data_IF_893704471341
#
_entry.id   IF_893704471341
#
_cell.length_a   1.000
_cell.length_b   1.000
_cell.length_c   1.000
_cell.angle_alpha   90.00
_cell.angle_beta   90.00
_cell.angle_gamma   90.00
#
_symmetry.space_group_name_H-M   'P 1'
#
loop_
_entity.id
_entity.type
_entity.pdbx_description
1 polymer ?
#
# COMPACT_ATOMS: atom_id res chain seq x y z
N UNK A 1 -11.60 -10.35 -2.40
CA UNK A 1 -10.94 -10.65 -1.50
C UNK A 1 -9.99 -9.58 -1.23
N UNK A 2 -10.24 -8.42 0.07
CA UNK A 2 -8.61 -8.34 0.30
C UNK A 2 -7.64 -8.78 1.44
N UNK A 3 -6.40 -9.03 0.89
CA UNK A 3 -5.22 -9.34 2.03
C UNK A 3 -3.92 -8.05 2.08
N UNK A 4 -4.17 -7.78 3.03
CA UNK A 4 -3.34 -7.00 3.93
C UNK A 4 -1.81 -7.39 4.12
N UNK A 5 -0.91 -7.09 3.51
CA UNK A 5 0.75 -7.45 3.63
C UNK A 5 1.11 -6.25 4.94
N UNK A 6 1.45 -7.26 5.69
CA UNK A 6 1.73 -6.47 6.26
C UNK A 6 3.19 -6.42 6.86
N UNK A 7 4.72 -5.79 7.49
CA UNK A 7 5.89 -6.58 7.93
C UNK A 7 6.14 -5.99 9.44
N UNK A 8 6.89 -6.24 9.54
CA UNK A 8 7.57 -6.17 11.36
C UNK A 8 8.37 -5.04 11.16
N UNK A 9 8.69 -4.07 10.39
CA UNK A 9 9.22 -3.01 10.00
C UNK A 9 9.55 -2.76 8.51
N UNK A 10 10.65 -1.35 8.19
CA UNK A 10 10.41 -1.33 6.86
C UNK A 10 11.86 -2.41 6.23
N UNK A 11 12.10 -2.55 5.15
CA UNK A 11 12.89 -3.03 4.84
C UNK A 11 12.83 -4.38 4.72
N UNK A 12 11.70 -5.02 5.16
CA UNK A 12 11.85 -6.42 6.01
C UNK A 12 11.00 -7.50 4.34
N UNK A 13 11.22 -6.87 3.33
CA UNK A 13 10.88 -7.76 1.94
C UNK A 13 9.28 -7.51 1.56
N UNK A 14 8.59 -6.68 2.36
CA UNK A 14 7.27 -6.58 2.36
C UNK A 14 6.73 -6.59 0.45
N UNK A 15 7.78 -5.64 -0.24
CA UNK A 15 7.63 -5.32 -1.56
C UNK A 15 7.53 -6.69 -2.60
N UNK A 16 8.62 -7.76 -1.91
CA UNK A 16 9.42 -8.71 -2.71
C UNK A 16 7.87 -9.79 -2.75
N UNK A 17 7.69 -10.09 -1.62
CA UNK A 17 6.62 -10.61 -1.37
C UNK A 17 5.49 -10.38 -1.87
N UNK A 18 4.86 -9.08 -1.50
CA UNK A 18 3.63 -8.78 -2.25
C UNK A 18 3.38 -9.24 -4.01
N UNK A 19 4.65 -8.47 -4.96
CA UNK A 19 4.90 -8.55 -5.97
C UNK A 19 4.46 -9.92 -6.24
N UNK A 20 5.78 -10.81 -5.46
CA UNK A 20 5.57 -12.52 -5.79
C UNK A 20 4.55 -13.21 -5.98
N UNK A 21 3.68 -12.75 -4.78
CA UNK A 21 2.30 -12.82 -4.85
C UNK A 21 1.19 -12.49 -5.86
N UNK A 22 1.54 -11.62 -5.98
CA UNK A 22 1.00 -11.06 -7.43
C UNK A 22 1.32 -11.59 -8.87
N UNK A 23 2.49 -11.79 -8.94
CA UNK A 23 2.72 -13.00 -9.87
C UNK A 23 2.44 -14.18 -10.32
N UNK A 24 2.51 -14.91 -9.02
CA UNK A 24 1.89 -16.17 -8.49
C UNK A 24 0.38 -16.27 -9.21
N UNK A 25 -0.67 -15.04 -8.68
CA UNK A 25 -1.70 -15.40 -8.86
C UNK A 25 -2.07 -14.77 -10.02
N UNK A 26 -1.62 -13.97 -10.77
CA UNK A 26 -1.72 -13.32 -12.09
C UNK A 26 -1.01 -14.60 -13.41
N UNK A 27 -0.33 -15.58 -12.79
CA UNK A 27 0.08 -16.66 -13.73
C UNK A 27 -0.73 -17.79 -13.61
N UNK A 28 -2.01 -17.67 -12.86
CA UNK A 28 -3.15 -18.84 -12.17
C UNK A 28 -3.87 -18.46 -12.59
N UNK A 29 -4.17 -17.40 -13.72
CA UNK A 29 -5.37 -16.84 -14.15
C UNK A 29 -6.42 -15.79 -12.97
N UNK A 30 -5.69 -15.61 -12.23
CA UNK A 30 -6.75 -14.88 -10.86
C UNK A 30 -6.87 -13.47 -11.32
N UNK A 31 -7.84 -13.05 -11.49
CA UNK A 31 -7.72 -11.47 -11.91
C UNK A 31 -7.37 -10.40 -10.30
N UNK A 32 -6.18 -10.76 -9.82
CA UNK A 32 -5.24 -9.89 -8.97
C UNK A 32 -5.41 -8.37 -8.76
N UNK A 33 -5.42 -7.65 -8.45
CA UNK A 33 -4.35 -6.01 -8.06
C UNK A 33 -3.59 -5.88 -7.15
N UNK A 34 -3.00 -4.99 -6.80
CA UNK A 34 -2.14 -4.90 -5.93
C UNK A 34 -1.61 -3.35 -6.14
N UNK A 35 -1.91 -2.76 -4.57
CA UNK A 35 -1.81 -1.23 -3.89
C UNK A 35 -1.26 -1.13 -3.01
N UNK A 36 -0.25 -0.07 -3.29
CA UNK A 36 0.08 0.47 -1.90
C UNK A 36 -0.19 1.95 -1.45
N UNK A 37 -1.21 2.18 -0.41
CA UNK A 37 -1.80 3.20 -0.02
C UNK A 37 -0.68 4.32 0.03
N UNK A 38 -0.16 4.26 0.69
CA UNK A 38 0.68 4.86 1.25
C UNK A 38 2.51 5.15 1.23
N UNK A 39 3.22 6.18 0.29
CA UNK A 39 4.27 5.84 0.09
C UNK A 39 5.23 7.12 0.64
N UNK A 40 6.35 7.47 1.02
CA UNK A 40 7.03 7.46 1.29
C UNK A 40 8.40 7.92 0.87
N UNK A 41 9.52 8.64 0.44
CA UNK A 41 10.77 9.02 0.04
C UNK A 41 10.46 8.87 -1.13
N UNK A 42 9.49 9.40 -2.33
CA UNK A 42 9.09 9.47 -3.68
C UNK A 42 9.55 11.09 -4.23
N UNK A 43 10.54 10.78 -5.24
CA UNK A 43 10.82 11.63 -6.20
C UNK A 43 9.62 12.33 -6.63
N UNK A 44 9.35 13.50 -6.16
CA UNK A 44 8.74 14.35 -7.23
C UNK A 44 8.21 14.39 -8.70
N UNK A 45 7.26 13.72 -9.46
CA UNK A 45 6.82 13.51 -10.71
C UNK A 45 7.69 11.59 -11.00
N UNK A 46 8.17 11.04 -10.35
CA UNK A 46 8.57 9.71 -10.33
C UNK A 46 7.68 8.67 -9.41
N UNK A 47 7.27 7.71 -10.18
CA UNK A 47 6.87 6.31 -9.48
C UNK A 47 7.57 5.99 -8.13
N UNK A 48 6.70 5.80 -7.15
CA UNK A 48 6.97 5.13 -5.94
C UNK A 48 7.66 3.74 -6.58
N UNK A 49 9.36 3.53 -5.74
CA UNK A 49 9.70 2.14 -6.33
C UNK A 49 8.78 1.11 -6.35
N UNK A 50 8.00 1.18 -4.93
CA UNK A 50 7.40 -0.18 -4.56
C UNK A 50 6.35 -0.44 -5.47
N UNK A 51 5.23 0.67 -5.71
CA UNK A 51 4.32 0.56 -7.09
C UNK A 51 4.67 0.21 -8.20
N UNK A 52 6.22 0.85 -8.83
CA UNK A 52 7.03 0.08 -9.70
C UNK A 52 6.99 -1.53 -9.72
N UNK A 53 7.57 -2.04 -8.58
CA UNK A 53 7.50 -3.21 -8.94
C UNK A 53 6.56 -4.23 -8.81
N UNK A 54 5.23 -3.99 -7.95
CA UNK A 54 4.15 -4.20 -8.16
C UNK A 54 3.39 -4.24 -9.38
N UNK A 55 3.66 -2.96 -9.84
CA UNK A 55 3.34 -2.71 -11.37
C UNK A 55 4.03 -3.86 -12.36
N UNK A 56 5.52 -4.09 -12.48
CA UNK A 56 5.93 -4.95 -12.93
C UNK A 56 5.28 -6.24 -12.73
N UNK A 57 5.05 -6.67 -11.53
CA UNK A 57 4.83 -8.08 -11.11
C UNK A 57 2.97 -8.54 -11.64
N UNK A 58 2.93 -7.44 -11.95
CA UNK A 58 1.18 -7.35 -12.55
C UNK A 58 1.15 -7.17 -13.93
N UNK A 59 2.02 -6.69 -14.38
CA UNK A 59 2.63 -6.76 -15.83
C UNK A 59 1.31 -5.53 -16.69
N UNK A 60 0.88 -4.79 -15.67
CA UNK A 60 0.06 -3.33 -16.23
C UNK A 60 0.03 -2.34 -14.97
N UNK A 61 -0.53 -1.29 -15.21
CA UNK A 61 0.28 -0.10 -14.60
C UNK A 61 -0.98 -0.18 -13.24
N UNK A 62 -0.56 0.05 -11.47
CA UNK A 62 -1.45 0.06 -10.98
C UNK A 62 -1.88 1.44 -10.07
N UNK A 63 -2.81 1.44 -9.52
CA UNK A 63 -3.27 2.29 -8.87
C UNK A 63 -2.20 3.32 -7.78
N UNK A 64 -1.91 4.43 -8.14
CA UNK A 64 -1.31 5.37 -7.45
C UNK A 64 -1.43 5.44 -5.75
N UNK A 65 0.05 5.37 -5.15
CA UNK A 65 -0.51 5.86 -4.04
C UNK A 65 -1.63 7.13 -3.73
N UNK A 66 -2.51 6.95 -2.59
CA UNK A 66 -3.52 8.01 -2.35
C UNK A 66 -2.64 9.47 -1.56
N UNK A 67 -1.36 8.95 -1.21
CA UNK A 67 -0.46 9.94 0.16
C UNK A 67 0.90 9.56 -0.45
N UNK A 68 1.67 10.15 -1.66
CA UNK A 68 3.22 9.83 -1.77
C UNK A 68 3.83 11.18 -0.98
N UNK A 69 4.61 11.03 -0.45
CA UNK A 69 5.48 11.96 0.25
C UNK A 69 6.68 11.85 -0.15
N UNK A 70 7.75 13.47 0.06
CA UNK A 70 8.90 12.73 -0.75
C UNK A 70 10.03 12.65 0.39
N UNK A 71 9.90 13.12 1.71
CA UNK A 71 10.69 13.11 2.50
C UNK A 71 10.89 11.46 2.77
N UNK A 72 11.79 11.07 2.92
CA UNK A 72 11.47 9.47 3.37
C UNK A 72 11.68 9.31 4.66
N UNK A 73 10.49 9.30 5.62
CA UNK A 73 10.25 9.76 6.67
C UNK A 73 9.24 8.20 6.78
N UNK A 74 8.83 8.14 8.29
CA UNK A 74 7.49 7.48 8.68
C UNK A 74 6.35 8.43 7.50
N UNK A 75 5.42 7.40 7.66
CA UNK A 75 4.16 8.20 6.79
C UNK A 75 3.62 9.35 7.54
N UNK A 76 3.56 9.38 9.05
CA UNK A 76 2.53 10.81 9.95
C UNK A 76 3.37 11.57 10.10
N UNK A 77 5.08 11.33 9.66
CA UNK A 77 5.94 12.30 9.48
C UNK A 77 5.99 13.22 8.76
N UNK A 78 6.15 12.43 7.47
CA UNK A 78 5.90 12.92 6.17
C UNK A 78 4.74 13.12 5.86
N UNK A 79 3.45 13.04 6.30
CA UNK A 79 2.10 13.93 6.27
C UNK A 79 2.38 15.11 7.49
N UNK A 80 2.39 15.16 8.47
CA UNK A 80 2.41 15.80 9.05
C UNK A 80 3.31 17.19 8.66
N UNK A 81 4.77 16.48 7.92
CA UNK A 81 5.70 17.87 6.92
C UNK A 81 4.95 18.53 6.25
N UNK A 82 3.95 17.21 4.94
CA UNK A 82 3.36 18.15 4.12
C UNK A 82 1.89 18.49 4.61
N UNK A 83 1.87 19.17 5.88
CA UNK A 83 0.47 19.44 6.21
C UNK A 83 -0.74 18.55 5.41
N UNK A 84 -0.81 17.37 5.16
CA UNK A 84 -1.53 16.24 5.11
C UNK A 84 -2.04 15.54 6.11
N UNK A 85 -3.63 15.34 6.11
CA UNK A 85 -3.69 14.57 7.29
C UNK A 85 -4.10 12.80 6.41
N UNK A 86 -3.52 12.12 6.86
CA UNK A 86 -3.92 10.50 6.55
C UNK A 86 -5.08 10.16 7.03
N UNK A 87 -6.02 9.87 6.12
CA UNK A 87 -7.61 8.93 6.56
C UNK A 87 -7.57 7.65 6.24
N UNK A 88 -7.66 7.19 7.68
CA UNK A 88 -8.04 5.52 7.50
C UNK A 88 -9.23 5.07 6.63
N UNK A 89 -10.28 6.08 6.70
CA UNK A 89 -11.55 5.52 5.94
C UNK A 89 -11.66 6.12 4.65
N UNK A 90 -10.30 6.86 3.90
CA UNK A 90 -10.12 7.04 2.51
C UNK A 90 -9.66 6.29 2.26
N UNK A 91 -9.00 5.70 2.65
CA UNK A 91 -7.61 4.70 1.97
C UNK A 91 -8.43 3.25 2.10
N UNK A 92 -9.44 3.20 2.80
CA UNK A 92 -9.98 1.42 3.31
C UNK A 92 -11.31 1.90 1.95
N UNK A 93 -12.04 3.07 1.59
CA UNK A 93 -13.25 2.95 0.67
C UNK A 93 -12.17 3.22 -0.75
N UNK A 94 -10.53 3.53 -0.70
CA UNK A 94 -10.65 3.20 -2.54
C UNK A 94 -10.07 2.14 -2.26
N UNK A 95 -9.64 1.21 -0.79
CA UNK A 95 -9.21 -0.22 -1.27
C UNK A 95 -10.51 -1.40 -1.44
N UNK A 96 -11.31 -1.15 -1.30
CA UNK A 96 -12.90 -1.43 -1.25
C UNK A 96 -13.23 -1.82 -2.94
N UNK A 97 -13.11 0.00 -3.18
CA UNK A 97 -13.61 0.48 -5.27
C UNK A 97 -12.64 -0.24 -6.01
N UNK A 98 -10.93 -0.67 -4.92
CA UNK A 98 -10.14 -1.04 -6.22
C UNK A 98 -10.98 -2.67 -6.39
N UNK A 99 -11.13 -3.23 -4.95
CA UNK A 99 -11.62 -4.40 -4.99
C UNK A 99 -12.70 -5.07 -5.67
N UNK A 100 -13.49 -4.03 -5.98
CA UNK A 100 -14.69 -4.56 -6.54
C UNK A 100 -14.87 -5.07 -8.05
N UNK A 101 -15.23 -6.06 -8.51
CA UNK A 101 -15.01 -7.07 -9.44
C UNK A 101 -14.08 -7.78 -9.50
N UNK A 102 -12.85 -7.79 -8.51
CA UNK A 102 -11.44 -8.80 -8.47
C UNK A 102 -11.54 -9.85 -7.59
N UNK A 103 -10.87 -10.64 -8.30
CA UNK A 103 -10.91 -12.25 -7.05
C UNK A 103 -9.73 -11.78 -6.00
N UNK A 104 -9.06 -11.13 -6.39
CA UNK A 104 -8.04 -10.86 -5.22
C UNK A 104 -7.59 -9.57 -5.04
N UNK A 105 -7.33 -9.01 -4.00
CA UNK A 105 -6.43 -7.38 -4.32
C UNK A 105 -5.46 -6.86 -2.88
N UNK A 106 -4.04 -7.30 -3.18
CA UNK A 106 -3.21 -7.29 -1.87
C UNK A 106 -3.00 -5.33 -1.74
N UNK A 107 -3.35 -5.11 -0.41
CA UNK A 107 -2.99 -4.00 -0.03
C UNK A 107 -1.78 -4.15 0.46
N UNK A 108 -0.35 -2.96 0.36
CA UNK A 108 0.46 -3.08 0.69
C UNK A 108 1.32 -1.75 2.04
N UNK A 109 1.13 -2.37 3.22
CA UNK A 109 1.24 -1.08 4.57
C UNK A 109 3.12 -0.74 4.27
N UNK A 110 2.93 0.47 4.52
CA UNK A 110 4.04 1.58 4.84
C UNK A 110 4.86 1.27 6.08
N UNK A 111 5.91 0.73 6.29
CA UNK A 111 6.54 0.58 7.21
C UNK A 111 6.24 -0.96 8.05
N UNK A 112 6.12 -0.91 9.04
CA UNK A 112 5.35 -2.34 10.33
C UNK A 112 4.30 -2.23 10.08
N UNK A 113 3.23 -2.79 11.25
CA UNK A 113 2.44 -3.32 11.57
C UNK A 113 1.66 -1.89 12.50
N UNK A 114 2.78 -1.76 13.38
CA UNK A 114 2.11 -0.94 14.28
C UNK A 114 2.89 0.56 13.74
N UNK A 115 3.46 1.00 12.39
CA UNK A 115 4.05 2.06 12.42
C UNK A 115 2.85 2.90 12.30
N UNK A 116 3.18 3.99 12.71
CA UNK A 116 2.11 5.02 12.52
C UNK A 116 1.81 6.06 11.68
N UNK A 117 0.41 5.92 10.87
CA UNK A 117 -0.44 6.48 10.08
C UNK A 117 -0.46 7.96 10.18
N UNK A 118 -1.04 8.18 11.40
CA UNK A 118 -1.47 9.17 12.24
C UNK A 118 -0.85 9.32 13.73
N UNK A 119 -0.89 9.86 14.22
CA UNK A 119 -0.80 10.28 15.86
C UNK A 119 -1.57 9.50 16.56
N UNK A 120 -2.61 9.17 15.86
CA UNK A 120 -3.11 8.28 16.87
C UNK A 120 -3.54 6.99 16.51
N UNK A 121 -3.63 6.62 15.29
CA UNK A 121 -3.43 5.67 14.03
C UNK A 121 -2.03 4.73 13.39
N UNK A 122 -2.31 3.51 13.65
CA UNK A 122 -1.55 2.56 12.85
C UNK A 122 -1.68 2.02 11.54
N UNK A 123 -0.51 1.17 10.85
CA UNK A 123 -1.39 0.21 9.98
C UNK A 123 -1.98 -1.23 10.27
N UNK A 124 -2.05 -1.23 11.88
CA UNK A 124 -3.00 -1.94 12.18
C UNK A 124 -4.38 -1.69 12.42
N UNK A 125 -4.43 -0.17 12.55
CA UNK A 125 -5.99 0.26 12.80
C UNK A 125 -6.58 0.24 10.50
N UNK A 126 -5.62 0.56 9.90
CA UNK A 126 -6.08 0.30 8.26
C UNK A 126 -6.45 -1.07 8.17
N UNK A 127 -5.38 -2.17 8.37
CA UNK A 127 -5.53 -3.63 7.92
C UNK A 127 -7.25 -4.04 8.92
N UNK A 128 -7.63 -3.44 10.09
CA UNK A 128 -9.02 -3.34 10.81
C UNK A 128 -9.77 -3.03 9.25
N UNK A 129 -9.93 -1.81 9.00
CA UNK A 129 -10.57 -1.26 8.85
C UNK A 129 -10.76 -1.26 7.09
N UNK A 130 -9.86 -2.46 6.70
CA UNK A 130 -9.85 -3.38 5.08
C UNK A 130 -11.05 -4.71 4.98
N UNK A 131 -11.12 -4.99 6.77
CA UNK A 131 -12.04 -6.20 6.74
C UNK A 131 -11.31 -6.96 7.95
N UNK A 132 -10.75 -6.77 9.04
CA UNK A 132 -10.31 -7.95 9.53
C UNK A 132 -11.23 -8.57 10.16
#
# INVERSE_FOLDING_TARGET
>A
MIVTVVGTGTDVGKTFVTAALAAALRRRGVDVAAWKPVASGVTPGEPAADASELAAALGRPIEPPLHSFEPPLSPHLAARRAGVAIDIDALAARAHALAAGRAVTLVETAGGLLSPLSDTTTNADLARALGG
#
